data_IF_639696936534
#
_entry.id   IF_639696936534
#
_cell.length_a   1.000
_cell.length_b   1.000
_cell.length_c   1.000
_cell.angle_alpha   90.00
_cell.angle_beta   90.00
_cell.angle_gamma   90.00
#
_symmetry.space_group_name_H-M   'P 1'
#
loop_
_entity.id
_entity.type
_entity.pdbx_description
1 polymer ?
#
# COMPACT_ATOMS: atom_id res chain seq x y z
N UNK A 1 -17.45 28.99 -42.16
CA UNK A 1 -16.80 29.44 -41.15
C UNK A 1 -17.37 28.72 -39.59
N UNK A 2 -16.29 27.82 -39.08
CA UNK A 2 -17.27 27.26 -37.64
C UNK A 2 -17.57 27.44 -36.77
N UNK A 3 -18.56 27.15 -35.81
CA UNK A 3 -18.76 27.46 -34.44
C UNK A 3 -18.19 28.30 -33.68
N UNK A 4 -18.99 28.73 -32.62
CA UNK A 4 -18.81 29.42 -31.57
C UNK A 4 -18.58 28.36 -30.66
N UNK A 5 -17.85 28.15 -29.76
CA UNK A 5 -17.64 27.36 -28.72
C UNK A 5 -17.96 28.34 -27.30
N UNK A 6 -19.20 28.23 -26.91
CA UNK A 6 -19.20 29.00 -25.69
C UNK A 6 -18.00 28.65 -24.53
N UNK A 7 -18.01 29.98 -24.44
CA UNK A 7 -16.83 30.48 -23.16
C UNK A 7 -17.57 29.94 -21.63
N UNK A 8 -17.48 28.80 -21.18
CA UNK A 8 -17.53 28.85 -19.87
C UNK A 8 -17.12 29.53 -18.83
N UNK A 9 -18.35 30.55 -18.34
CA UNK A 9 -17.91 31.77 -17.78
C UNK A 9 -17.28 31.18 -16.06
N UNK A 10 -17.27 31.88 -15.17
CA UNK A 10 -16.66 31.39 -13.65
C UNK A 10 -17.88 31.49 -12.58
N UNK A 11 -18.15 31.19 -12.18
CA UNK A 11 -19.50 30.90 -11.77
C UNK A 11 -19.49 32.18 -10.69
N UNK A 12 -17.71 33.01 -10.16
CA UNK A 12 -17.84 33.22 -9.23
C UNK A 12 -17.59 34.57 -9.33
N UNK A 13 -17.53 35.20 -10.38
CA UNK A 13 -16.83 36.61 -11.12
C UNK A 13 -17.34 36.90 -12.30
N UNK A 14 -17.73 35.78 -13.38
CA UNK A 14 -18.35 35.96 -14.55
C UNK A 14 -16.73 35.97 -15.96
N UNK A 15 -15.72 35.86 -15.50
CA UNK A 15 -14.90 35.92 -16.08
C UNK A 15 -14.77 34.80 -17.23
N UNK A 16 -13.78 34.64 -17.90
CA UNK A 16 -13.73 33.18 -19.20
C UNK A 16 -12.64 32.29 -17.98
N UNK A 17 -13.31 31.25 -18.02
CA UNK A 17 -12.55 30.16 -17.64
C UNK A 17 -11.84 29.16 -18.86
N UNK A 18 -10.06 29.18 -18.40
CA UNK A 18 -9.24 28.69 -19.04
C UNK A 18 -9.71 26.97 -20.32
N UNK A 19 -8.91 26.15 -20.48
CA UNK A 19 -9.35 24.87 -21.04
C UNK A 19 -9.29 24.28 -19.92
N UNK A 20 -8.83 24.63 -18.86
CA UNK A 20 -8.36 23.35 -17.27
C UNK A 20 -9.48 23.86 -16.31
N UNK A 21 -10.54 24.86 -16.89
CA UNK A 21 -11.49 25.23 -15.69
C UNK A 21 -10.96 26.06 -14.24
N UNK A 22 -9.98 26.81 -14.80
CA UNK A 22 -9.28 27.75 -13.91
C UNK A 22 -9.49 29.09 -14.20
N UNK A 23 -10.54 29.98 -13.50
CA UNK A 23 -10.39 31.14 -13.64
C UNK A 23 -8.90 32.24 -13.23
N UNK A 24 -8.72 32.92 -13.73
CA UNK A 24 -7.30 33.94 -13.82
C UNK A 24 -7.27 34.62 -12.64
N UNK A 25 -8.99 35.19 -12.33
CA UNK A 25 -9.06 35.67 -10.82
C UNK A 25 -9.40 34.83 -9.65
N UNK A 26 -9.58 33.71 -10.09
CA UNK A 26 -10.67 32.92 -8.91
C UNK A 26 -10.16 31.93 -8.23
N UNK A 27 -9.33 31.05 -9.54
CA UNK A 27 -8.15 29.95 -9.57
C UNK A 27 -9.57 28.61 -9.98
N UNK A 28 -9.26 27.50 -9.58
CA UNK A 28 -9.88 26.73 -10.44
C UNK A 28 -11.32 26.41 -9.52
N UNK A 29 -12.08 25.91 -10.34
CA UNK A 29 -13.64 25.98 -10.61
C UNK A 29 -13.86 24.28 -9.78
N UNK A 30 -13.69 23.93 -8.40
CA UNK A 30 -14.32 22.99 -8.11
C UNK A 30 -15.82 23.08 -8.14
N UNK A 31 -16.29 22.22 -9.11
CA UNK A 31 -17.62 21.92 -8.97
C UNK A 31 -18.77 20.77 -7.70
N UNK A 32 -18.72 21.50 -6.66
CA UNK A 32 -19.82 21.19 -5.63
C UNK A 32 -19.86 21.99 -4.28
N UNK A 33 -21.15 22.72 -3.74
CA UNK A 33 -21.09 23.11 -3.22
C UNK A 33 -21.45 23.13 -1.75
N UNK A 34 -19.93 22.81 -1.71
CA UNK A 34 -19.60 22.74 0.03
C UNK A 34 -19.27 23.63 1.08
N UNK A 35 -19.53 23.85 1.89
CA UNK A 35 -19.05 24.65 3.49
C UNK A 35 -17.69 24.62 3.73
N UNK A 36 -17.17 26.04 3.57
CA UNK A 36 -15.79 25.84 3.74
C UNK A 36 -15.14 27.28 3.54
N UNK A 37 -13.96 27.43 3.82
CA UNK A 37 -12.85 28.47 3.35
C UNK A 37 -12.40 28.47 1.66
N UNK A 38 -12.75 29.48 1.23
CA UNK A 38 -12.37 29.83 -0.31
C UNK A 38 -11.58 30.91 -1.02
N UNK A 39 -11.14 31.21 -1.62
CA UNK A 39 -10.73 32.36 -1.72
C UNK A 39 -11.92 33.84 -1.89
N UNK A 40 -11.43 34.63 -1.20
CA UNK A 40 -12.80 36.00 -1.11
C UNK A 40 -13.00 36.38 -2.42
N UNK A 41 -14.44 36.44 -2.85
CA UNK A 41 -14.93 37.13 -4.09
C UNK A 41 -14.30 38.90 -4.26
N UNK A 42 -14.26 39.01 -3.18
CA UNK A 42 -14.24 40.52 -3.08
C UNK A 42 -12.64 40.86 -3.10
N UNK A 43 -11.68 39.81 -2.88
CA UNK A 43 -10.85 40.28 -3.58
C UNK A 43 -9.87 41.28 -1.95
N UNK A 44 -10.70 41.06 -1.14
CA UNK A 44 -9.98 42.08 -0.15
C UNK A 44 -9.56 41.44 1.08
N UNK A 45 -9.57 39.88 1.15
CA UNK A 45 -8.94 39.10 1.74
C UNK A 45 -8.51 37.76 1.37
N UNK A 46 -7.36 36.90 1.82
CA UNK A 46 -7.35 36.04 1.16
C UNK A 46 -8.22 34.45 1.37
N UNK A 47 -9.23 34.48 2.14
CA UNK A 47 -10.25 33.60 2.05
C UNK A 47 -11.86 34.33 2.75
N UNK A 48 -12.59 33.73 2.44
CA UNK A 48 -14.37 33.84 2.65
C UNK A 48 -14.70 32.73 3.17
N UNK A 49 -15.59 32.10 4.24
CA UNK A 49 -15.85 31.05 4.26
C UNK A 49 -17.38 31.27 3.90
N UNK A 50 -17.64 30.10 3.31
CA UNK A 50 -18.87 29.66 3.15
C UNK A 50 -19.71 28.70 3.70
N UNK A 51 -20.87 29.12 3.56
CA UNK A 51 -21.91 27.84 4.13
C UNK A 51 -22.50 27.51 3.07
N UNK A 52 -22.85 26.23 2.48
CA UNK A 52 -23.55 26.22 1.65
C UNK A 52 -24.00 26.33 0.33
N UNK A 53 -22.67 26.84 -0.11
CA UNK A 53 -22.40 27.97 -1.34
C UNK A 53 -22.62 29.83 -1.17
N UNK A 54 -22.92 29.71 -0.08
CA UNK A 54 -23.30 31.11 0.16
C UNK A 54 -22.58 31.77 0.98
N UNK A 55 -21.57 32.99 0.75
CA UNK A 55 -20.33 33.55 0.94
C UNK A 55 -20.92 34.17 2.84
N UNK A 56 -20.05 34.32 3.61
CA UNK A 56 -20.51 34.89 5.12
C UNK A 56 -19.68 35.63 5.16
N UNK A 57 -19.85 36.87 6.06
CA UNK A 57 -18.90 37.72 6.49
C UNK A 57 -17.78 37.39 7.20
N UNK A 58 -17.32 36.19 7.38
CA UNK A 58 -16.48 35.57 7.90
C UNK A 58 -15.29 35.12 6.71
N UNK A 59 -14.14 36.02 7.38
CA UNK A 59 -12.83 36.41 6.76
C UNK A 59 -11.57 35.53 7.07
N UNK A 60 -10.76 35.43 6.33
CA UNK A 60 -9.04 35.00 7.08
C UNK A 60 -8.12 35.90 6.12
N UNK A 61 -7.04 35.58 6.60
CA UNK A 61 -6.03 36.46 6.35
C UNK A 61 -5.00 35.51 7.06
N UNK A 62 -4.36 34.59 6.25
CA UNK A 62 -3.33 33.38 6.82
C UNK A 62 -3.72 32.24 7.88
N UNK A 63 -3.54 32.31 8.84
CA UNK A 63 -4.14 32.13 10.39
C UNK A 63 -5.22 32.61 11.06
N UNK A 64 -5.35 34.11 10.68
CA UNK A 64 -6.31 34.47 11.39
C UNK A 64 -7.58 35.10 10.57
N UNK A 65 -8.87 34.76 11.21
CA UNK A 65 -10.08 34.68 11.03
C UNK A 65 -10.50 36.18 11.76
N UNK A 66 -10.96 37.10 10.81
CA UNK A 66 -12.45 38.02 11.57
C UNK A 66 -13.25 37.85 10.79
N UNK A 67 -14.11 39.02 11.04
CA UNK A 67 -15.35 39.98 10.01
C UNK A 67 -15.40 40.99 9.48
N UNK A 68 -15.70 40.69 7.88
CA UNK A 68 -15.94 42.12 7.21
C UNK A 68 -16.84 42.10 6.60
N UNK A 69 -17.94 42.79 7.23
CA UNK A 69 -19.13 43.62 6.70
C UNK A 69 -19.19 44.47 5.75
N UNK A 70 -17.99 45.40 5.01
CA UNK A 70 -17.88 45.70 3.97
C UNK A 70 -17.83 45.26 2.89
N UNK A 71 -17.11 44.41 2.74
CA UNK A 71 -16.88 42.82 1.92
C UNK A 71 -18.27 42.29 1.84
N UNK A 72 -18.64 41.97 2.99
CA UNK A 72 -20.07 41.39 2.53
C UNK A 72 -21.39 41.87 1.97
N UNK A 73 -21.60 43.82 1.86
CA UNK A 73 -21.88 44.10 0.97
C UNK A 73 -22.12 44.22 -0.36
N UNK A 74 -20.87 43.93 -0.72
CA UNK A 74 -20.22 43.71 -2.20
C UNK A 74 -20.48 42.15 -2.55
N UNK A 75 -20.57 41.57 -1.94
CA UNK A 75 -21.38 40.61 -2.46
C UNK A 75 -22.64 39.97 -3.11
N UNK A 76 -22.66 39.25 -4.41
CA UNK A 76 -24.63 39.45 -4.77
C UNK A 76 -25.30 39.02 -4.08
N UNK A 77 -26.68 39.82 -3.63
CA UNK A 77 -27.78 38.79 -3.14
C UNK A 77 -28.47 38.28 -4.11
N UNK A 78 -28.60 36.92 -4.05
CA UNK A 78 -29.12 35.82 -4.63
C UNK A 78 -28.57 34.42 -4.98
N UNK A 79 -29.16 33.50 -4.37
CA UNK A 79 -30.77 32.85 -4.29
C UNK A 79 -31.41 32.55 -3.40
N UNK A 80 -32.40 33.35 -2.99
CA UNK A 80 -34.05 33.37 -2.26
C UNK A 80 -34.49 31.86 -2.72
N UNK A 81 -34.35 30.70 -1.58
CA UNK A 81 -35.49 29.50 -1.84
C UNK A 81 -36.50 30.52 -1.46
N UNK A 82 -37.53 30.13 -1.97
CA UNK A 82 -39.19 30.34 -2.02
C UNK A 82 -39.37 29.76 -0.66
N UNK A 83 -39.74 30.57 1.07
CA UNK A 83 -40.33 29.58 2.18
C UNK A 83 -41.44 29.15 1.28
N UNK A 84 -41.52 27.98 2.01
CA UNK A 84 -42.59 26.84 2.19
C UNK A 84 -43.71 27.68 3.12
N UNK A 85 -44.74 28.11 2.64
CA UNK A 85 -46.36 28.40 3.43
C UNK A 85 -46.86 27.69 3.26
N UNK A 86 -47.48 27.04 4.23
CA UNK A 86 -48.38 25.52 4.18
C UNK A 86 -49.48 26.51 4.19
N UNK A 87 -50.33 26.37 3.18
CA UNK A 87 -51.68 26.41 2.91
C UNK A 87 -52.19 25.13 3.57
N UNK A 88 -53.46 24.50 4.52
CA UNK A 88 -53.96 23.76 4.66
C UNK A 88 -55.10 23.61 3.43
N UNK A 89 -55.20 22.70 2.57
CA UNK A 89 -56.74 22.38 1.95
C UNK A 89 -56.56 21.09 2.04
N UNK A 90 -58.12 20.55 2.86
CA UNK A 90 -58.74 19.49 2.70
C UNK A 90 -59.05 18.75 1.17
N UNK A 91 -58.78 17.49 1.27
CA UNK A 91 -59.55 16.68 0.81
C UNK A 91 -58.70 15.65 -0.04
N UNK A 92 -58.52 14.27 0.08
CA UNK A 92 -58.32 13.25 -0.40
C UNK A 92 -58.29 12.35 0.10
N UNK A 93 -58.80 11.20 1.51
CA UNK A 93 -58.49 10.04 1.68
C UNK A 93 -58.13 8.70 0.68
N UNK A 94 -57.29 7.88 1.31
CA UNK A 94 -57.20 6.40 0.70
C UNK A 94 -55.36 6.39 0.53
N UNK A 95 -55.06 6.94 -0.35
CA UNK A 95 -53.58 6.39 -0.61
C UNK A 95 -51.93 7.26 0.00
N UNK A 96 -52.02 7.89 0.92
CA UNK A 96 -51.01 9.03 1.56
C UNK A 96 -50.46 8.44 2.24
N UNK A 97 -51.10 7.31 3.09
CA UNK A 97 -50.72 6.77 4.34
C UNK A 97 -49.45 5.72 4.22
N UNK A 98 -49.54 4.84 2.69
CA UNK A 98 -48.84 3.60 2.53
C UNK A 98 -47.44 4.70 2.27
N UNK A 99 -47.40 5.41 1.60
CA UNK A 99 -46.02 6.27 1.38
C UNK A 99 -45.60 7.19 2.51
N UNK A 100 -46.18 7.46 3.19
CA UNK A 100 -45.01 7.89 4.82
C UNK A 100 -44.77 6.97 5.71
N UNK A 101 -45.77 5.72 5.47
CA UNK A 101 -45.64 4.44 6.26
C UNK A 101 -44.12 3.74 5.77
N UNK A 102 -43.84 4.14 3.99
CA UNK A 102 -42.53 3.27 3.57
C UNK A 102 -41.34 4.00 3.88
N UNK A 103 -41.66 5.96 3.81
CA UNK A 103 -40.50 6.45 3.71
C UNK A 103 -40.18 6.60 5.26
N UNK A 104 -40.94 7.05 6.40
CA UNK A 104 -40.57 6.49 8.08
C UNK A 104 -39.41 5.27 8.04
N UNK A 105 -40.26 3.92 7.52
CA UNK A 105 -39.38 2.42 7.04
C UNK A 105 -38.92 2.29 6.91
N UNK A 106 -38.02 3.59 5.83
CA UNK A 106 -37.19 3.47 4.69
C UNK A 106 -35.20 3.97 5.87
N UNK A 107 -36.15 5.71 6.45
CA UNK A 107 -35.62 6.35 7.16
C UNK A 107 -35.29 5.61 8.24
N UNK A 108 -36.24 4.73 9.17
CA UNK A 108 -35.85 4.10 10.10
C UNK A 108 -34.58 2.96 9.86
N UNK A 109 -35.11 2.33 8.85
CA UNK A 109 -33.65 1.05 8.51
C UNK A 109 -32.28 1.93 8.13
N UNK A 110 -32.18 3.05 7.71
CA UNK A 110 -30.99 4.16 7.03
C UNK A 110 -30.30 4.50 8.33
N UNK A 111 -31.27 5.17 9.45
CA UNK A 111 -31.23 5.33 10.69
C UNK A 111 -30.68 4.21 12.18
N UNK A 112 -30.83 2.86 11.44
CA UNK A 112 -30.45 2.26 12.51
C UNK A 112 -29.56 1.36 11.80
N UNK A 113 -29.27 1.36 10.61
CA UNK A 113 -28.21 0.91 10.00
C UNK A 113 -26.71 1.92 10.28
N UNK A 114 -27.00 3.04 10.13
CA UNK A 114 -25.75 4.16 10.78
C UNK A 114 -25.68 3.69 12.23
N UNK A 115 -26.29 3.26 12.76
CA UNK A 115 -26.15 2.75 14.82
C UNK A 115 -25.42 1.29 14.53
N UNK A 116 -24.86 0.73 13.85
CA UNK A 116 -24.43 -0.37 14.11
C UNK A 116 -22.99 0.00 14.55
N UNK A 117 -22.28 -0.31 15.75
CA UNK A 117 -20.86 -0.32 15.75
C UNK A 117 -20.42 -0.77 14.29
N UNK A 118 -19.11 0.15 13.85
CA UNK A 118 -17.83 -0.73 12.70
C UNK A 118 -17.72 -1.97 13.53
N UNK A 119 -18.02 -3.37 12.34
CA UNK A 119 -17.23 -4.20 13.03
C UNK A 119 -15.81 -4.22 13.71
N UNK A 120 -15.76 -5.37 14.53
CA UNK A 120 -14.37 -4.99 15.36
C UNK A 120 -13.23 -4.90 14.33
N UNK A 121 -11.99 -4.19 14.25
CA UNK A 121 -11.45 -4.93 13.27
C UNK A 121 -10.56 -5.65 12.97
N UNK A 122 -10.76 -6.94 13.88
CA UNK A 122 -10.13 -8.37 13.96
C UNK A 122 -11.27 -8.71 12.47
N UNK A 123 -12.53 -8.51 12.30
CA UNK A 123 -13.48 -9.33 11.33
C UNK A 123 -12.58 -8.65 9.83
N UNK A 124 -12.50 -7.30 9.69
CA UNK A 124 -11.84 -6.90 8.49
C UNK A 124 -10.63 -7.08 8.13
N UNK A 125 -9.47 -7.79 9.47
CA UNK A 125 -8.36 -7.74 9.32
C UNK A 125 -8.35 -9.49 8.84
N UNK A 126 -8.94 -10.36 9.42
CA UNK A 126 -8.96 -11.65 8.88
C UNK A 126 -9.67 -11.89 7.52
N UNK A 127 -10.61 -11.03 7.38
CA UNK A 127 -11.14 -11.12 6.18
C UNK A 127 -9.63 -10.50 4.87
N UNK A 128 -9.23 -9.55 5.06
CA UNK A 128 -7.81 -9.01 4.16
C UNK A 128 -6.77 -10.03 3.89
N UNK A 129 -6.77 -10.65 5.35
CA UNK A 129 -5.65 -12.08 5.41
C UNK A 129 -5.99 -12.82 4.57
N UNK A 130 -7.65 -13.38 4.07
CA UNK A 130 -7.51 -14.41 3.59
C UNK A 130 -7.53 -13.82 1.87
N UNK A 131 -8.28 -12.58 1.66
CA UNK A 131 -8.58 -11.84 0.29
C UNK A 131 -6.93 -11.81 -0.15
N UNK A 132 -5.60 -11.86 0.77
CA UNK A 132 -4.58 -11.71 0.12
C UNK A 132 -3.76 -13.15 0.00
N UNK A 133 -4.29 -14.06 0.65
CA UNK A 133 -3.98 -15.59 0.44
C UNK A 133 -2.72 -15.99 1.52
N UNK A 134 -2.60 -14.83 2.38
CA UNK A 134 -1.30 -15.45 3.46
C UNK A 134 -1.72 -15.96 4.90
N UNK A 135 -3.43 -16.01 5.21
CA UNK A 135 -3.85 -16.22 5.78
C UNK A 135 -3.40 -17.78 6.44
N UNK A 136 -2.96 -18.45 5.59
CA UNK A 136 -2.20 -19.79 5.76
C UNK A 136 -0.94 -20.12 6.63
N UNK A 137 -0.46 -18.89 6.69
CA UNK A 137 1.00 -18.32 7.91
C UNK A 137 0.63 -18.62 9.13
N UNK A 138 -1.11 -18.69 9.48
CA UNK A 138 -1.41 -18.98 11.19
C UNK A 138 -2.64 -19.74 10.91
N UNK A 139 -1.54 -20.60 12.02
CA UNK A 139 -2.40 -21.90 12.79
C UNK A 139 -3.61 -21.57 13.39
N UNK A 140 -4.27 -20.28 13.50
CA UNK A 140 -5.70 -20.14 13.87
C UNK A 140 -6.23 -18.43 13.86
N UNK A 141 -7.44 -18.11 13.43
CA UNK A 141 -8.08 -16.66 13.66
C UNK A 141 -7.42 -15.98 14.41
N UNK A 142 -7.03 -16.85 16.15
CA UNK A 142 -6.77 -16.08 17.28
C UNK A 142 -5.33 -15.86 17.20
N UNK A 143 -4.45 -16.32 16.76
CA UNK A 143 -3.15 -16.59 16.63
C UNK A 143 -2.92 -15.19 15.62
N UNK A 144 -3.36 -14.78 14.60
CA UNK A 144 -3.47 -13.80 13.91
C UNK A 144 -3.64 -12.94 14.08
N UNK A 145 -5.18 -12.35 15.22
CA UNK A 145 -5.07 -11.39 15.67
C UNK A 145 -4.23 -11.61 16.76
N UNK A 146 -3.81 -12.15 17.34
CA UNK A 146 -2.98 -11.76 18.78
C UNK A 146 -1.70 -11.36 18.04
N UNK A 147 -0.87 -12.20 16.50
CA UNK A 147 0.27 -11.65 15.84
C UNK A 147 0.01 -10.40 15.04
N UNK A 148 -1.29 -9.98 14.42
CA UNK A 148 -1.20 -8.31 14.30
C UNK A 148 -1.12 -7.69 15.57
N UNK A 149 -1.73 -7.88 17.08
CA UNK A 149 -1.89 -6.79 17.19
C UNK A 149 -0.22 -6.81 18.30
N UNK A 150 0.50 -7.61 18.66
CA UNK A 150 1.94 -7.82 18.44
C UNK A 150 2.97 -6.53 17.56
N UNK A 151 2.30 -6.79 16.35
CA UNK A 151 3.18 -5.86 15.26
C UNK A 151 3.03 -4.53 15.42
N UNK A 152 1.93 -4.08 16.06
CA UNK A 152 1.57 -2.77 16.06
C UNK A 152 2.26 -2.20 17.52
N UNK A 153 2.30 -3.19 18.47
CA UNK A 153 3.58 -2.95 19.96
C UNK A 153 4.91 -2.80 19.38
N UNK A 154 5.48 -4.01 18.20
CA UNK A 154 6.86 -3.96 18.13
C UNK A 154 7.15 -2.00 17.35
N UNK A 155 6.43 -1.90 16.42
CA UNK A 155 6.10 -0.62 15.86
C UNK A 155 6.78 0.24 16.89
N UNK A 156 5.32 0.51 18.18
CA UNK A 156 5.13 1.73 18.91
C UNK A 156 6.51 1.38 19.77
N UNK A 157 7.41 0.77 19.91
CA UNK A 157 8.78 -0.08 20.88
C UNK A 157 9.50 0.53 19.91
N UNK A 158 9.40 1.22 18.45
CA UNK A 158 10.54 1.75 17.59
C UNK A 158 11.07 0.67 16.74
N UNK A 159 10.82 -0.59 16.43
CA UNK A 159 11.38 -1.24 15.59
C UNK A 159 10.97 -0.59 14.04
N UNK A 160 11.94 -0.75 13.38
CA UNK A 160 11.39 -0.71 11.65
C UNK A 160 10.22 -1.49 11.29
N UNK A 161 9.85 -0.03 10.83
CA UNK A 161 8.41 0.23 10.14
C UNK A 161 8.63 -0.84 8.73
N UNK A 162 8.79 -2.18 8.78
CA UNK A 162 8.89 -2.68 7.62
C UNK A 162 8.47 -4.33 7.95
N UNK A 163 7.96 -5.14 7.04
CA UNK A 163 8.00 -6.84 7.33
C UNK A 163 6.60 -7.40 6.45
N UNK A 164 6.84 -8.81 6.31
CA UNK A 164 6.04 -9.32 5.35
C UNK A 164 4.61 -8.71 4.89
N UNK A 165 3.65 -8.85 3.88
CA UNK A 165 2.24 -8.64 3.53
C UNK A 165 1.41 -8.84 4.68
N UNK A 166 1.62 -9.84 5.40
CA UNK A 166 0.77 -9.76 6.65
C UNK A 166 0.90 -9.13 8.03
N UNK A 167 1.94 -8.31 7.41
CA UNK A 167 2.31 -7.42 8.60
C UNK A 167 1.74 -5.92 8.10
N UNK A 168 1.79 -6.01 6.92
CA UNK A 168 1.13 -4.59 6.46
C UNK A 168 -0.66 -4.36 6.56
N UNK A 169 -0.88 -5.65 6.50
CA UNK A 169 -2.38 -6.37 6.89
C UNK A 169 -2.85 -5.70 7.91
N UNK A 170 -2.35 -6.43 9.29
CA UNK A 170 -1.91 -5.47 10.47
C UNK A 170 -1.84 -4.46 10.72
N UNK A 171 -0.85 -3.42 9.95
CA UNK A 171 -0.94 -2.61 10.53
C UNK A 171 -1.59 -1.66 10.23
N UNK A 172 -2.55 -2.01 9.27
CA UNK A 172 -3.35 -1.30 7.93
C UNK A 172 -4.93 -1.61 8.95
N UNK A 173 -4.80 -2.88 10.03
CA UNK A 173 -5.80 -2.77 10.41
C UNK A 173 -6.06 -1.98 11.96
N UNK A 174 -4.86 -2.08 12.73
CA UNK A 174 -4.64 -2.54 14.37
C UNK A 174 -4.13 -0.78 14.79
N UNK A 175 -3.18 -0.30 13.65
CA UNK A 175 -2.28 0.42 14.00
C UNK A 175 -2.16 1.29 12.83
N UNK A 176 -3.09 2.13 11.84
CA UNK A 176 -3.09 2.72 10.78
C UNK A 176 -2.52 3.97 10.67
N UNK A 177 -1.94 4.85 11.46
CA UNK A 177 -0.48 5.70 11.59
C UNK A 177 0.59 5.04 11.35
N UNK A 178 0.77 4.15 11.42
CA UNK A 178 2.17 3.40 10.82
C UNK A 178 1.78 2.66 8.73
N UNK A 179 0.78 3.15 8.37
CA UNK A 179 0.35 2.51 7.31
C UNK A 179 1.22 3.04 6.11
N UNK A 180 1.25 4.42 6.20
CA UNK A 180 2.25 4.98 5.12
C UNK A 180 3.28 4.99 4.73
N UNK A 181 3.69 4.51 6.40
CA UNK A 181 5.45 4.46 6.27
C UNK A 181 6.08 3.03 6.31
N UNK A 182 5.14 2.35 6.42
CA UNK A 182 5.10 0.68 6.24
C UNK A 182 5.80 0.48 5.03
N UNK A 183 6.79 -0.55 5.17
CA UNK A 183 7.11 -0.86 3.79
C UNK A 183 7.06 -2.72 3.77
N UNK A 184 6.48 -3.63 2.12
CA UNK A 184 6.89 -4.41 2.44
C UNK A 184 7.82 -4.99 2.05
N UNK A 185 8.65 -6.25 2.76
CA UNK A 185 9.45 -6.92 2.32
C UNK A 185 9.18 -7.72 1.16
N UNK A 186 9.77 -7.22 0.30
CA UNK A 186 10.02 -8.21 -1.29
C UNK A 186 10.68 -9.73 -0.72
N UNK A 187 9.56 -10.62 -1.42
CA UNK A 187 10.51 -11.99 -1.35
C UNK A 187 10.75 -12.44 -2.61
N UNK A 188 11.80 -12.92 -3.16
CA UNK A 188 12.40 -13.52 -4.34
C UNK A 188 12.81 -15.00 -4.11
N UNK A 189 12.49 -16.30 -4.92
CA UNK A 189 13.88 -17.15 -5.50
C UNK A 189 14.39 -16.99 -6.49
N UNK A 190 15.83 -16.86 -5.56
CA UNK A 190 17.02 -17.06 -6.19
C UNK A 190 17.95 -18.11 -6.74
N UNK A 191 18.22 -17.98 -7.89
CA UNK A 191 18.71 -18.98 -8.21
C UNK A 191 20.23 -19.13 -8.31
N UNK A 192 20.85 -20.55 -8.08
CA UNK A 192 22.22 -20.30 -7.71
C UNK A 192 22.66 -21.04 -8.48
N UNK A 193 24.28 -20.67 -9.08
CA UNK A 193 25.11 -21.52 -9.32
C UNK A 193 26.41 -22.27 -8.78
N UNK A 194 26.74 -23.23 -8.23
CA UNK A 194 28.29 -23.80 -7.62
C UNK A 194 28.76 -24.35 -8.90
N UNK A 195 30.21 -24.07 -9.29
CA UNK A 195 30.93 -25.00 -9.90
C UNK A 195 31.97 -25.38 -9.60
N UNK A 196 32.30 -26.70 -9.16
CA UNK A 196 33.65 -27.12 -8.99
C UNK A 196 34.43 -27.38 -10.55
N UNK A 197 35.55 -26.56 -10.07
CA UNK A 197 36.62 -26.69 -10.97
C UNK A 197 37.79 -27.82 -11.09
N UNK A 198 38.22 -28.42 -12.14
CA UNK A 198 39.41 -29.07 -11.78
C UNK A 198 40.25 -29.32 -13.18
N UNK A 199 40.72 -27.70 -13.17
CA UNK A 199 41.78 -27.68 -14.87
C UNK A 199 43.38 -28.50 -14.19
N UNK A 200 43.21 -28.37 -13.16
CA UNK A 200 44.48 -28.76 -12.99
C UNK A 200 45.07 -30.15 -12.64
N UNK A 201 44.18 -30.84 -13.25
CA UNK A 201 44.05 -32.72 -13.57
C UNK A 201 44.11 -33.24 -12.48
N UNK A 202 43.97 -33.25 -10.66
CA UNK A 202 43.95 -33.29 -9.59
C UNK A 202 43.14 -34.44 -9.47
N UNK A 203 42.58 -34.82 -10.17
CA UNK A 203 41.10 -35.62 -10.04
C UNK A 203 40.31 -35.24 -8.93
N UNK A 204 40.02 -33.83 -9.19
CA UNK A 204 38.77 -32.78 -7.55
C UNK A 204 37.28 -33.60 -8.05
N UNK A 205 37.45 -33.47 -9.67
CA UNK A 205 36.00 -34.15 -9.70
C UNK A 205 36.03 -35.61 -10.38
N UNK A 206 35.19 -36.28 -9.71
CA UNK A 206 34.65 -37.91 -10.27
C UNK A 206 33.45 -37.65 -10.81
N UNK A 207 33.62 -38.54 -12.33
CA UNK A 207 32.50 -38.17 -13.40
C UNK A 207 32.14 -39.49 -13.91
N UNK A 208 30.98 -39.59 -13.93
CA UNK A 208 29.81 -40.84 -14.04
C UNK A 208 29.60 -40.77 -15.24
N UNK A 209 29.76 -40.75 -16.19
CA UNK A 209 28.69 -40.67 -17.44
C UNK A 209 28.49 -38.83 -17.83
N UNK A 210 27.35 -38.60 -17.52
CA UNK A 210 26.60 -37.71 -17.74
C UNK A 210 26.82 -36.59 -16.30
N UNK A 211 26.93 -38.00 -15.02
CA UNK A 211 27.00 -37.19 -13.75
C UNK A 211 28.38 -36.82 -13.63
N UNK A 212 28.73 -36.01 -12.21
CA UNK A 212 29.43 -35.70 -11.92
C UNK A 212 29.36 -35.08 -10.39
N UNK A 213 30.69 -35.34 -9.73
CA UNK A 213 30.76 -34.90 -8.62
C UNK A 213 32.21 -34.79 -7.62
N UNK A 214 32.31 -33.91 -6.73
CA UNK A 214 33.35 -33.47 -5.70
C UNK A 214 34.14 -35.02 -5.34
N UNK A 215 35.37 -35.23 -5.88
CA UNK A 215 36.55 -35.96 -5.65
C UNK A 215 37.35 -35.91 -4.77
N UNK A 216 38.57 -36.57 -3.87
CA UNK A 216 39.46 -36.07 -3.41
C UNK A 216 39.08 -34.84 -2.07
N UNK A 217 39.89 -34.06 -2.42
CA UNK A 217 39.68 -32.48 -1.53
C UNK A 217 38.26 -32.19 -1.60
N UNK A 218 37.32 -32.79 -2.37
CA UNK A 218 35.99 -32.08 -2.73
C UNK A 218 35.27 -33.47 -2.52
N UNK A 219 35.38 -34.50 -1.97
CA UNK A 219 34.64 -35.81 -1.91
C UNK A 219 33.03 -34.92 -0.78
N UNK A 220 32.64 -34.05 -0.39
CA UNK A 220 31.83 -33.95 0.07
C UNK A 220 30.70 -33.28 -0.38
N UNK A 221 31.44 -32.79 -1.94
CA UNK A 221 30.99 -32.02 -2.84
C UNK A 221 29.77 -32.56 -3.63
N UNK A 222 28.31 -32.82 -3.33
CA UNK A 222 27.30 -33.29 -4.36
C UNK A 222 26.45 -33.09 -3.65
N UNK A 223 25.15 -33.51 -4.80
CA UNK A 223 24.01 -32.97 -4.90
C UNK A 223 22.54 -32.55 -3.54
N UNK A 224 23.26 -33.41 -2.47
CA UNK A 224 23.04 -33.63 -1.11
C UNK A 224 23.97 -32.45 -0.19
N UNK A 225 24.73 -32.08 -0.78
CA UNK A 225 25.45 -30.97 -0.18
C UNK A 225 24.49 -29.73 0.52
N UNK A 226 24.57 -29.30 2.23
CA UNK A 226 23.55 -28.72 2.41
C UNK A 226 23.84 -27.14 2.03
N UNK A 227 23.52 -26.48 1.13
CA UNK A 227 23.30 -25.21 0.62
C UNK A 227 22.26 -23.98 2.13
N UNK A 228 23.32 -23.49 2.92
CA UNK A 228 22.70 -22.64 3.94
C UNK A 228 22.73 -20.79 4.03
N UNK A 229 21.72 -20.25 3.62
CA UNK A 229 22.21 -18.70 3.89
C UNK A 229 21.26 -18.41 5.54
N UNK A 230 22.19 -17.33 5.64
CA UNK A 230 21.84 -16.76 7.14
C UNK A 230 22.43 -14.97 6.95
N UNK A 231 21.54 -14.86 8.08
CA UNK A 231 21.61 -13.05 7.87
C UNK A 231 22.80 -12.51 8.72
N UNK A 232 23.23 -11.77 8.58
CA UNK A 232 24.40 -10.84 9.17
C UNK A 232 24.25 -11.09 10.69
N UNK A 233 23.30 -11.24 11.32
CA UNK A 233 23.51 -11.52 12.90
C UNK A 233 23.37 -13.34 12.57
N UNK A 234 23.76 -13.90 11.80
CA UNK A 234 24.26 -15.51 12.07
C UNK A 234 22.57 -16.28 12.07
N UNK A 235 21.64 -15.78 12.03
CA UNK A 235 20.30 -16.34 11.52
C UNK A 235 19.97 -17.10 10.79
N UNK A 236 19.79 -18.52 10.55
CA UNK A 236 19.33 -19.45 9.44
C UNK A 236 17.87 -18.41 9.01
N UNK A 237 17.96 -17.95 7.76
CA UNK A 237 16.93 -17.39 6.79
C UNK A 237 16.76 -18.72 5.93
N UNK A 238 17.51 -19.33 5.38
CA UNK A 238 16.69 -20.84 4.36
C UNK A 238 17.71 -21.57 4.57
N UNK A 239 17.35 -23.32 4.14
CA UNK A 239 18.47 -24.64 4.03
C UNK A 239 18.06 -24.94 2.53
N UNK A 240 18.74 -25.16 1.77
CA UNK A 240 18.53 -26.20 0.36
C UNK A 240 19.86 -26.86 0.50
N UNK A 241 20.08 -28.05 -0.91
CA UNK A 241 20.99 -28.46 -1.10
C UNK A 241 21.47 -28.19 -2.50
N UNK A 242 22.51 -28.31 -2.88
CA UNK A 242 23.13 -28.01 -4.37
C UNK A 242 22.21 -28.49 -5.30
N UNK A 243 21.48 -29.74 -5.29
CA UNK A 243 20.62 -30.39 -6.28
C UNK A 243 20.96 -31.01 -7.67
N UNK A 244 20.51 -30.64 -8.67
CA UNK A 244 20.75 -30.87 -9.56
C UNK A 244 22.15 -30.93 -10.47
N UNK A 245 23.37 -31.79 -11.34
CA UNK A 245 24.62 -31.57 -11.42
C UNK A 245 24.37 -31.41 -13.52
N UNK A 246 25.56 -31.03 -13.35
CA UNK A 246 25.64 -31.36 -15.17
C UNK A 246 27.34 -31.15 -15.24
N UNK A 247 27.84 -32.27 -15.70
CA UNK A 247 29.28 -32.19 -16.36
C UNK A 247 29.88 -31.85 -16.84
N UNK A 248 31.16 -31.26 -17.47
CA UNK A 248 31.38 -30.58 -18.09
C UNK A 248 32.67 -31.09 -18.17
N UNK A 249 33.90 -30.90 -19.16
CA UNK A 249 35.22 -31.31 -19.74
C UNK A 249 36.35 -31.02 -18.50
N UNK A 250 35.81 -30.37 -17.70
CA UNK A 250 37.19 -29.55 -16.66
C UNK A 250 36.25 -29.11 -15.35
N UNK A 251 34.83 -29.51 -15.04
CA UNK A 251 33.73 -28.69 -14.53
C UNK A 251 32.88 -29.57 -13.89
N UNK A 252 31.71 -29.44 -12.91
CA UNK A 252 31.00 -30.07 -12.33
C UNK A 252 29.70 -28.23 -12.00
N UNK A 253 28.99 -28.38 -12.62
CA UNK A 253 28.41 -27.14 -12.45
C UNK A 253 26.65 -27.91 -11.32
N UNK A 254 26.43 -27.55 -10.48
CA UNK A 254 25.21 -27.96 -9.37
C UNK A 254 24.18 -26.57 -9.54
N UNK A 255 23.40 -26.91 -9.55
CA UNK A 255 21.82 -25.80 -9.52
C UNK A 255 21.48 -26.30 -8.49
N UNK A 256 20.81 -24.87 -7.95
CA UNK A 256 20.03 -25.01 -6.52
C UNK A 256 18.82 -23.50 -6.59
N UNK A 257 17.64 -23.76 -5.53
CA UNK A 257 16.98 -22.29 -5.71
C UNK A 257 17.01 -22.11 -3.94
N UNK A 258 16.52 -20.78 -3.76
CA UNK A 258 16.14 -20.52 -2.33
C UNK A 258 15.47 -19.12 -2.03
N UNK A 259 14.73 -19.58 -1.44
CA UNK A 259 13.31 -18.33 -1.61
C UNK A 259 13.73 -17.85 -0.55
N UNK A 260 14.04 -16.04 -0.59
CA UNK A 260 14.67 -14.97 0.93
C UNK A 260 13.52 -14.39 0.41
N UNK A 261 13.84 -13.05 1.68
CA UNK A 261 13.23 -11.98 1.75
C UNK A 261 13.95 -11.05 2.38
N UNK A 262 13.56 -10.02 1.49
CA UNK A 262 14.83 -8.52 2.01
C UNK A 262 14.77 -8.33 3.18
N UNK A 263 14.87 -7.48 3.98
CA UNK A 263 15.60 -6.58 4.93
C UNK A 263 16.48 -7.03 6.40
N UNK A 264 17.89 -7.80 5.52
CA UNK A 264 18.64 -8.29 6.01
C UNK A 264 19.76 -7.38 5.82
N UNK A 265 20.65 -7.01 6.55
CA UNK A 265 22.23 -6.10 6.29
C UNK A 265 22.86 -6.78 4.97
N UNK A 266 22.72 -8.08 5.15
CA UNK A 266 23.16 -8.95 4.52
C UNK A 266 22.99 -10.33 4.26
N UNK A 267 23.46 -11.05 3.29
CA UNK A 267 23.36 -12.73 3.30
C UNK A 267 24.05 -13.38 3.00
N UNK A 268 24.58 -14.43 4.18
CA UNK A 268 25.94 -15.20 4.02
C UNK A 268 25.55 -15.81 3.77
N UNK A 269 26.00 -16.64 2.26
CA UNK A 269 25.80 -17.97 1.96
C UNK A 269 27.09 -19.05 2.44
N UNK A 270 26.80 -20.40 2.90
CA UNK A 270 27.43 -21.17 3.07
C UNK A 270 27.33 -22.71 2.34
N UNK A 271 27.93 -22.92 1.42
CA UNK A 271 27.46 -24.39 0.63
C UNK A 271 28.71 -25.52 1.55
N UNK A 272 28.33 -26.09 2.51
CA UNK A 272 28.93 -27.35 3.29
C UNK A 272 29.58 -27.29 4.10
N UNK A 273 30.77 -27.16 4.44
CA UNK A 273 32.29 -26.61 5.05
C UNK A 273 33.05 -25.39 4.12
N UNK A 274 32.04 -24.90 2.77
CA UNK A 274 33.35 -24.54 1.80
C UNK A 274 33.95 -22.86 2.13
N UNK A 275 33.35 -22.55 3.15
CA UNK A 275 33.53 -20.86 3.16
C UNK A 275 32.06 -20.34 2.83
N UNK A 276 32.68 -18.98 3.75
CA UNK A 276 31.00 -17.88 3.31
C UNK A 276 31.26 -17.00 2.29
N UNK A 277 30.29 -16.52 1.37
CA UNK A 277 29.80 -15.93 0.72
C UNK A 277 29.12 -15.01 0.96
N UNK A 278 29.45 -13.22 0.79
CA UNK A 278 28.51 -12.18 1.61
C UNK A 278 27.78 -12.05 0.44
N UNK A 279 26.39 -11.59 0.16
CA UNK A 279 25.36 -10.96 -0.77
C UNK A 279 25.02 -9.99 -0.02
N UNK A 280 24.45 -9.15 -1.34
CA UNK A 280 23.46 -7.70 -0.78
C UNK A 280 21.82 -8.80 -1.94
N UNK A 281 20.51 -8.37 -0.65
CA UNK A 281 19.50 -8.85 -1.72
C UNK A 281 19.40 -8.13 -2.96
N UNK A 282 20.11 -6.87 -3.44
CA UNK A 282 19.66 -6.55 -4.97
C UNK A 282 20.54 -7.26 -5.39
N UNK A 283 21.92 -8.41 -5.11
CA UNK A 283 22.70 -8.70 -5.86
C UNK A 283 22.12 -9.70 -6.02
N UNK A 284 21.19 -10.36 -5.18
CA UNK A 284 20.39 -11.97 -5.13
C UNK A 284 19.68 -11.83 -6.40
N UNK A 285 18.42 -10.80 -6.65
CA UNK A 285 17.81 -11.00 -7.04
C UNK A 285 17.87 -10.43 -8.47
N UNK A 286 19.06 -9.88 -9.28
CA UNK A 286 19.57 -9.23 -10.05
C UNK A 286 20.18 -10.04 -10.72
N UNK A 287 21.26 -10.86 -10.38
CA UNK A 287 22.27 -11.72 -10.31
C UNK A 287 21.91 -12.98 -10.10
N UNK A 288 21.62 -13.32 -8.88
CA UNK A 288 21.42 -14.81 -8.33
C UNK A 288 22.93 -15.38 -7.96
N UNK A 289 23.10 -16.49 -7.48
CA UNK A 289 24.43 -16.86 -7.07
C UNK A 289 25.43 -17.64 -8.01
N UNK A 290 26.44 -17.07 -7.72
CA UNK A 290 27.28 -17.67 -8.88
C UNK A 290 28.40 -17.94 -7.68
N UNK A 291 28.63 -18.66 -7.43
CA UNK A 291 30.09 -19.24 -6.93
C UNK A 291 31.28 -20.34 -7.37
N UNK A 292 31.95 -20.32 -7.58
CA UNK A 292 33.37 -21.11 -8.18
C UNK A 292 34.27 -21.63 -6.85
N UNK A 293 35.00 -22.89 -7.43
CA UNK A 293 35.56 -23.69 -6.05
C UNK A 293 36.51 -24.37 -6.79
N UNK A 294 38.01 -24.74 -6.86
CA UNK A 294 38.60 -25.16 -7.55
C UNK A 294 39.49 -24.32 -8.30
N UNK A 295 41.04 -24.83 -8.91
CA UNK A 295 41.75 -24.37 -9.92
C UNK A 295 41.68 -25.41 -10.82
#
# INVERSE_FOLDING_TARGET
MTKNGAGTTCPYCGSDLDAAGTCSRCGQVHGTASTGWRPDPTGRHEGRYFVTGHPTNRVRDGRAASTDPAGGRMLPDYLELPKSGIRSTWLGTGAATAVIVLTAAVVWVLLVAGRRPPPPPEAGYLSALKDSGVSDQFNSDANAVAHGRQVCRHLEDGDPQQGPVADKIAVDAFCPHFSQGFRVLEKATVNGRFVLLDNAGLDGIAMDGTSCQGANGYSDVNPTTPVTVKSGKGEILATTTLGARKAGPANCTFSFTVDLTEGQDHYVLTVGHRGEFTYTFEQLVAKGIQVQLGQ
#
